data_IF_945961722839
#
_entry.id   IF_945961722839
#
_cell.length_a   1.000
_cell.length_b   1.000
_cell.length_c   1.000
_cell.angle_alpha   90.00
_cell.angle_beta   90.00
_cell.angle_gamma   90.00
#
_symmetry.space_group_name_H-M   'P 1'
#
loop_
_entity.id
_entity.type
_entity.pdbx_description
1 polymer ?
#
# COMPACT_ATOMS: atom_id res chain seq x y z
N UNK A 1 34.10 2.63 32.68
CA UNK A 1 34.51 2.94 30.90
C UNK A 1 34.24 2.61 30.40
N UNK A 2 33.16 1.44 30.09
CA UNK A 2 32.80 0.77 29.03
C UNK A 2 31.18 1.29 28.38
N UNK A 3 30.67 2.39 28.25
CA UNK A 3 29.23 3.17 28.31
C UNK A 3 29.05 3.94 27.23
N UNK A 4 29.85 4.33 26.06
CA UNK A 4 29.83 5.09 25.03
C UNK A 4 30.02 5.08 23.82
N UNK A 5 29.86 3.54 23.73
CA UNK A 5 30.22 3.37 22.05
C UNK A 5 29.08 2.72 21.47
N UNK A 6 27.63 2.71 21.90
CA UNK A 6 26.40 2.22 21.36
C UNK A 6 25.36 3.87 21.32
N UNK A 7 25.57 4.48 20.51
CA UNK A 7 24.70 5.01 19.70
C UNK A 7 24.91 6.69 19.11
N UNK A 8 25.43 5.31 17.54
CA UNK A 8 25.07 6.50 16.44
C UNK A 8 23.55 5.80 15.57
N UNK A 9 22.76 5.36 16.11
CA UNK A 9 21.55 5.16 15.49
C UNK A 9 20.89 6.58 15.34
N UNK A 10 20.41 6.87 14.30
CA UNK A 10 20.15 8.77 14.07
C UNK A 10 18.77 8.37 15.05
N UNK A 11 18.42 9.07 15.71
CA UNK A 11 17.01 9.42 16.57
C UNK A 11 15.99 9.35 15.92
N UNK A 12 16.14 9.71 14.80
CA UNK A 12 14.51 9.38 14.11
C UNK A 12 14.44 7.67 13.60
N UNK A 13 15.51 6.63 13.59
CA UNK A 13 15.32 5.68 13.36
C UNK A 13 15.33 4.76 14.09
N UNK A 14 15.92 5.45 15.45
CA UNK A 14 15.23 4.66 17.14
C UNK A 14 13.68 5.31 17.16
N UNK A 15 13.19 6.16 16.91
CA UNK A 15 11.99 6.71 17.59
C UNK A 15 11.17 5.32 16.49
N UNK A 16 11.51 5.72 14.72
CA UNK A 16 10.46 4.75 13.64
C UNK A 16 10.83 2.97 14.10
N UNK A 17 12.00 2.73 14.73
CA UNK A 17 11.99 1.59 14.82
C UNK A 17 10.68 0.93 16.18
N UNK A 18 10.45 1.75 17.53
CA UNK A 18 9.60 1.98 18.40
C UNK A 18 8.22 2.20 17.92
N UNK A 19 7.58 2.78 16.98
CA UNK A 19 6.76 2.90 16.46
C UNK A 19 6.26 1.76 15.71
N UNK A 20 7.64 1.09 14.58
CA UNK A 20 6.74 0.23 13.82
C UNK A 20 6.60 -0.90 15.16
N UNK A 21 7.19 -1.15 16.44
CA UNK A 21 6.55 -2.48 17.28
C UNK A 21 5.44 -2.06 18.29
N UNK A 22 4.87 -0.36 18.33
CA UNK A 22 3.93 -0.27 18.85
C UNK A 22 2.90 -0.22 17.76
N UNK A 23 3.14 -0.19 16.83
CA UNK A 23 1.95 -0.29 15.85
C UNK A 23 1.60 -2.16 15.75
N UNK A 24 2.77 -2.88 15.81
CA UNK A 24 2.75 -4.48 15.46
C UNK A 24 1.75 -5.03 16.50
N UNK A 25 2.22 -4.43 17.63
CA UNK A 25 1.33 -4.91 18.95
C UNK A 25 0.22 -4.33 18.92
N UNK A 26 -0.08 -3.29 19.03
CA UNK A 26 -1.34 -2.58 19.17
C UNK A 26 -2.62 -3.22 18.40
N UNK A 27 -2.19 -3.49 16.84
CA UNK A 27 -2.64 -4.20 16.04
C UNK A 27 -3.21 -5.81 15.79
N UNK A 28 -1.99 -6.75 17.13
CA UNK A 28 -1.60 -7.77 17.44
C UNK A 28 -1.15 -8.59 15.47
N UNK A 29 -0.43 -7.91 15.09
CA UNK A 29 0.03 -8.33 13.56
C UNK A 29 1.48 -8.68 13.69
N UNK A 30 1.91 -9.74 12.85
CA UNK A 30 3.52 -9.36 12.75
C UNK A 30 3.54 -9.24 11.03
N UNK A 31 3.85 -7.80 10.37
CA UNK A 31 4.27 -7.99 9.18
C UNK A 31 6.57 -7.34 8.63
N UNK A 32 6.67 -6.79 9.79
CA UNK A 32 7.88 -6.73 9.23
C UNK A 32 8.77 -7.54 9.29
N UNK A 33 9.85 -6.59 8.57
CA UNK A 33 11.42 -7.62 7.98
C UNK A 33 11.17 -7.82 6.13
N UNK A 34 12.06 -7.53 5.36
CA UNK A 34 11.60 -7.46 3.93
C UNK A 34 12.13 -9.15 3.71
N UNK A 35 11.29 -9.45 2.80
CA UNK A 35 11.73 -11.19 1.61
C UNK A 35 12.18 -10.67 0.54
N UNK A 36 13.59 -10.99 0.28
CA UNK A 36 14.12 -11.14 -1.08
C UNK A 36 13.41 -12.45 -1.68
N UNK A 37 13.51 -13.38 -1.06
CA UNK A 37 13.51 -15.18 -1.75
C UNK A 37 12.55 -15.51 -2.53
N UNK A 38 11.20 -14.78 -3.12
CA UNK A 38 10.81 -14.61 -4.36
C UNK A 38 10.64 -13.63 -5.12
N UNK A 39 11.23 -12.51 -4.81
CA UNK A 39 11.60 -11.26 -6.49
C UNK A 39 12.01 -11.92 -7.45
N UNK A 40 11.45 -11.93 -8.21
CA UNK A 40 11.59 -12.10 -10.21
C UNK A 40 11.86 -10.72 -11.01
N UNK A 41 11.89 -11.33 -12.28
CA UNK A 41 11.60 -9.82 -13.17
C UNK A 41 10.37 -9.21 -13.47
N UNK A 42 9.29 -9.70 -12.41
CA UNK A 42 7.73 -9.50 -12.50
C UNK A 42 7.74 -8.52 -10.91
N UNK A 43 7.71 -9.22 -9.92
CA UNK A 43 7.61 -9.02 -9.26
C UNK A 43 8.36 -8.47 -8.05
N UNK A 44 8.28 -7.52 -7.06
CA UNK A 44 9.49 -6.92 -6.18
C UNK A 44 9.81 -7.82 -4.92
N UNK A 45 10.56 -7.35 -4.12
CA UNK A 45 10.97 -8.32 -2.95
C UNK A 45 9.77 -7.60 -1.72
N UNK A 46 9.65 -8.57 -1.13
CA UNK A 46 8.38 -7.97 0.38
C UNK A 46 9.44 -6.82 1.13
N UNK A 47 8.53 -5.76 0.95
CA UNK A 47 8.90 -4.44 2.00
C UNK A 47 7.82 -3.73 2.77
N UNK A 48 7.60 -4.07 3.59
CA UNK A 48 6.41 -3.16 4.34
C UNK A 48 6.31 -1.77 4.33
N UNK A 49 5.46 -1.27 3.73
CA UNK A 49 5.34 0.53 3.86
C UNK A 49 5.27 0.64 5.32
N UNK A 50 6.19 1.84 6.05
CA UNK A 50 6.33 1.86 7.21
C UNK A 50 5.12 2.97 7.84
N UNK A 51 4.83 2.59 9.36
CA UNK A 51 3.41 3.20 9.46
C UNK A 51 3.28 4.71 10.00
N UNK A 52 4.26 5.12 9.75
CA UNK A 52 4.36 6.89 9.32
C UNK A 52 4.16 7.19 8.37
N UNK A 53 4.28 6.50 7.25
CA UNK A 53 3.75 6.83 5.76
C UNK A 53 1.87 6.76 6.01
N UNK A 54 1.83 5.03 6.28
CA UNK A 54 0.10 4.74 6.58
C UNK A 54 -0.62 5.92 7.14
N UNK A 55 0.22 6.36 8.20
CA UNK A 55 -0.50 7.48 9.33
C UNK A 55 -1.11 8.84 8.51
N UNK A 56 0.41 8.84 7.47
CA UNK A 56 0.11 10.47 7.11
C UNK A 56 -1.53 9.98 6.21
N UNK A 57 -1.23 8.87 4.92
CA UNK A 57 -2.03 8.39 4.36
C UNK A 57 -3.78 8.40 5.21
N UNK A 58 -3.79 7.57 6.00
CA UNK A 58 -4.91 7.69 6.71
C UNK A 58 -5.61 8.90 7.68
N UNK A 59 -4.57 10.27 7.95
CA UNK A 59 -4.80 11.79 7.92
C UNK A 59 -4.90 12.51 7.21
N UNK A 60 -5.06 12.06 5.41
CA UNK A 60 -5.30 12.53 4.50
C UNK A 60 -6.48 13.31 4.78
N UNK A 61 -7.75 11.85 5.03
CA UNK A 61 -9.16 12.11 4.98
C UNK A 61 -9.39 11.60 3.48
N UNK A 62 -8.35 11.12 2.38
CA UNK A 62 -8.61 11.31 1.41
C UNK A 62 -9.59 9.52 1.46
N UNK A 63 -9.05 8.49 2.37
CA UNK A 63 -9.43 7.22 2.86
C UNK A 63 -10.72 7.09 3.68
N UNK A 64 -11.95 7.03 4.10
CA UNK A 64 -12.52 7.07 4.59
C UNK A 64 -13.77 5.80 4.72
N UNK A 65 -14.42 5.42 5.83
CA UNK A 65 -15.19 4.64 6.35
C UNK A 65 -15.96 4.24 5.53
N UNK A 66 -16.57 4.80 4.14
CA UNK A 66 -17.52 4.33 3.04
C UNK A 66 -16.92 3.63 2.53
N UNK A 67 -15.65 3.56 1.54
CA UNK A 67 -14.13 3.37 0.96
C UNK A 67 -14.30 1.68 0.89
N UNK A 68 -14.04 1.27 0.00
CA UNK A 68 -13.10 -0.30 -0.09
C UNK A 68 -12.09 0.14 -0.94
N UNK A 69 -10.91 -0.23 -0.45
CA UNK A 69 -9.43 -0.08 -0.81
C UNK A 69 -8.99 -1.73 -1.33
N UNK A 70 -8.64 -1.57 -2.30
CA UNK A 70 -7.92 -2.83 -2.85
C UNK A 70 -6.03 -2.45 -2.65
N UNK A 71 -5.45 -3.41 -2.12
CA UNK A 71 -3.84 -3.24 -1.76
C UNK A 71 -3.66 -4.06 -2.75
N UNK A 72 -2.75 -3.42 -3.13
CA UNK A 72 -1.60 -4.84 -4.82
C UNK A 72 -0.78 -4.85 -3.70
N UNK A 73 -0.51 -6.37 -3.92
CA UNK A 73 0.78 -6.84 -3.42
C UNK A 73 0.96 -6.64 -1.80
N UNK A 74 -0.22 -6.99 -0.84
CA UNK A 74 -0.49 -6.87 0.13
C UNK A 74 0.44 -7.52 1.02
N UNK A 75 1.34 -8.26 0.46
CA UNK A 75 2.07 -9.36 1.51
C UNK A 75 1.99 -9.78 2.76
N UNK A 76 2.26 -9.50 3.96
CA UNK A 76 1.81 -9.60 5.30
C UNK A 76 0.54 -8.99 5.50
N UNK A 77 -0.17 -8.48 4.85
CA UNK A 77 -1.49 -7.20 5.08
C UNK A 77 -1.30 -6.40 5.99
N UNK A 78 -0.03 -5.75 5.60
CA UNK A 78 0.10 -4.12 6.84
C UNK A 78 -1.11 -3.43 6.04
N UNK A 79 -1.22 -3.22 5.38
CA UNK A 79 -1.45 -1.54 4.50
C UNK A 79 -2.79 -1.73 4.77
N UNK A 80 -3.44 -3.09 4.45
CA UNK A 80 -4.96 -3.44 4.98
C UNK A 80 -5.76 -3.27 6.06
N UNK A 81 -4.78 -3.67 6.92
CA UNK A 81 -5.16 -3.82 8.05
C UNK A 81 -4.88 -2.23 8.95
N UNK A 82 -3.91 -2.33 8.55
CA UNK A 82 -3.87 -0.57 9.72
C UNK A 82 -5.09 0.33 8.84
N UNK A 83 -5.30 0.71 7.44
CA UNK A 83 -5.87 1.88 6.91
C UNK A 83 -7.41 1.05 7.69
N UNK A 84 -8.14 -0.06 7.33
CA UNK A 84 -8.92 -0.78 7.79
C UNK A 84 -9.65 -0.13 9.38
N UNK A 85 -8.34 -0.30 10.19
CA UNK A 85 -8.31 0.00 11.78
C UNK A 85 -8.81 1.57 11.96
N UNK A 86 -7.55 2.39 11.28
CA UNK A 86 -7.54 3.47 11.16
C UNK A 86 -8.93 4.53 10.75
N UNK A 87 -9.36 4.41 9.62
CA UNK A 87 -10.24 5.16 8.79
C UNK A 87 -11.66 4.14 9.01
N UNK A 88 -11.68 2.97 9.36
CA UNK A 88 -12.94 1.84 9.14
C UNK A 88 -13.62 1.60 7.75
N UNK A 89 -12.17 1.96 6.62
CA UNK A 89 -12.96 1.28 5.34
C UNK A 89 -12.88 -0.31 5.63
N UNK A 90 -13.62 -0.64 4.54
CA UNK A 90 -13.25 -2.19 4.03
C UNK A 90 -11.71 -2.28 3.03
N UNK A 91 -11.16 -3.36 3.60
CA UNK A 91 -9.59 -3.30 2.77
C UNK A 91 -9.80 -4.78 1.96
N UNK A 92 -9.48 -5.44 0.92
CA UNK A 92 -9.49 -6.58 0.27
C UNK A 92 -7.54 -6.35 -0.11
N UNK A 93 -6.83 -7.25 0.29
CA UNK A 93 -5.34 -7.56 -0.51
C UNK A 93 -5.29 -8.33 -1.10
N UNK A 94 -4.32 -8.54 -2.64
CA UNK A 94 -4.07 -9.16 -3.49
C UNK A 94 -2.79 -9.56 -3.73
N UNK A 95 -2.80 -10.71 -3.35
CA UNK A 95 -1.15 -11.50 -2.56
C UNK A 95 -1.05 -12.38 -4.14
N UNK A 96 -0.01 -12.21 -4.72
CA UNK A 96 0.50 -13.57 -5.77
C UNK A 96 1.21 -14.55 -5.19
N UNK A 97 2.05 -14.24 -4.17
CA UNK A 97 3.09 -15.29 -3.14
C UNK A 97 2.66 -15.79 -1.92
N UNK A 98 2.63 -17.03 -2.03
CA UNK A 98 1.16 -17.84 -0.90
C UNK A 98 1.58 -18.16 0.21
N UNK A 99 3.28 -17.78 0.75
CA UNK A 99 3.80 -17.93 1.56
C UNK A 99 3.35 -16.19 2.67
N UNK A 100 3.27 -15.54 2.08
CA UNK A 100 3.19 -14.22 2.23
C UNK A 100 1.41 -14.27 2.58
N UNK A 101 0.55 -14.35 1.55
CA UNK A 101 -0.75 -14.57 1.59
C UNK A 101 -1.16 -15.29 3.18
N UNK A 102 -0.32 -16.67 3.50
CA UNK A 102 -0.84 -17.16 4.46
C UNK A 102 -0.23 -16.12 5.31
N UNK A 103 0.83 -15.67 5.55
CA UNK A 103 0.73 -14.68 6.70
C UNK A 103 -0.20 -13.72 6.89
N UNK A 104 -0.78 -13.00 5.53
CA UNK A 104 -1.52 -12.29 5.99
C UNK A 104 -2.67 -12.85 6.23
N UNK A 105 -3.55 -13.76 6.33
CA UNK A 105 -4.51 -14.90 6.45
C UNK A 105 -4.31 -15.02 7.99
N UNK A 106 -2.59 -15.21 8.26
CA UNK A 106 -3.18 -15.29 10.21
C UNK A 106 -2.88 -13.51 10.69
N UNK A 107 -2.44 -12.70 10.01
CA UNK A 107 -2.65 -11.31 10.47
C UNK A 107 -3.86 -10.88 10.79
N UNK A 108 -5.16 -11.39 9.62
CA UNK A 108 -6.47 -10.95 9.37
C UNK A 108 -7.44 -11.59 10.59
N UNK A 109 -6.86 -12.57 11.38
CA UNK A 109 -7.62 -13.11 12.62
C UNK A 109 -7.37 -12.18 14.04
N UNK A 110 -6.39 -11.36 13.42
CA UNK A 110 -6.17 -10.39 14.86
C UNK A 110 -7.95 -8.96 15.13
N UNK A 111 -8.15 -8.66 16.13
CA UNK A 111 -9.26 -7.75 16.88
C UNK A 111 -9.08 -6.74 15.79
N UNK A 112 -8.02 -6.16 15.13
CA UNK A 112 -7.78 -4.97 14.33
C UNK A 112 -8.37 -5.20 13.08
N UNK A 113 -8.40 -6.07 12.96
CA UNK A 113 -9.29 -6.20 10.85
C UNK A 113 -10.55 -6.26 11.08
N UNK A 114 -11.13 -6.54 12.18
CA UNK A 114 -12.70 -6.83 12.45
C UNK A 114 -13.65 -7.09 11.62
N UNK A 115 -13.36 -7.88 10.95
CA UNK A 115 -14.04 -8.64 9.85
C UNK A 115 -14.39 -7.21 8.16
N UNK A 116 -13.47 -6.61 8.31
CA UNK A 116 -13.07 -5.46 7.20
C UNK A 116 -12.12 -5.51 6.55
N UNK A 117 -11.13 -7.01 6.82
CA UNK A 117 -9.90 -7.19 6.03
C UNK A 117 -10.52 -8.55 5.32
N UNK A 118 -10.16 -8.40 3.73
CA UNK A 118 -9.84 -9.86 3.47
C UNK A 118 -8.62 -10.05 2.38
N UNK A 119 -7.90 -11.09 2.34
CA UNK A 119 -6.78 -11.20 1.23
C UNK A 119 -7.36 -12.30 0.26
N UNK A 120 -7.18 -11.98 -0.84
CA UNK A 120 -7.05 -13.35 -2.02
C UNK A 120 -5.43 -13.23 -2.70
N UNK A 121 -5.33 -15.02 -2.89
CA UNK A 121 -4.17 -15.51 -3.14
C UNK A 121 -4.49 -15.05 -4.84
N UNK A 122 -3.37 -14.41 -5.51
CA UNK A 122 -4.18 -14.39 -7.09
C UNK A 122 -3.32 -13.34 -7.50
N UNK A 123 -2.76 -13.85 -9.10
CA UNK A 123 -2.56 -12.72 -9.90
C UNK A 123 -2.81 -11.55 -10.15
N UNK A 124 -2.39 -10.40 -9.51
CA UNK A 124 -3.14 -9.04 -9.51
C UNK A 124 -3.70 -8.43 -11.43
N UNK A 125 -2.98 -9.01 -12.23
CA UNK A 125 -3.16 -8.82 -13.60
C UNK A 125 -4.30 -9.55 -14.27
N UNK A 126 -4.72 -10.26 -13.49
CA UNK A 126 -5.63 -11.68 -13.89
C UNK A 126 -6.75 -10.94 -13.00
N UNK A 127 -6.72 -10.64 -11.64
CA UNK A 127 -8.04 -10.26 -11.32
C UNK A 127 -8.52 -9.23 -11.05
N UNK A 128 -10.36 -9.75 -11.64
CA UNK A 128 -11.26 -8.69 -11.29
C UNK A 128 -11.76 -8.09 -10.37
N UNK A 129 -11.23 -6.44 -9.57
CA UNK A 129 -11.50 -6.17 -9.15
C UNK A 129 -13.03 -5.87 -8.61
N UNK A 130 -13.55 -6.18 -7.47
CA UNK A 130 -14.96 -5.82 -7.10
C UNK A 130 -15.61 -4.52 -7.91
N UNK A 131 -16.76 -4.38 -7.70
CA UNK A 131 -17.65 -2.99 -8.33
C UNK A 131 -17.82 -2.15 -7.09
N UNK A 132 -17.87 -2.85 -5.90
CA UNK A 132 -17.80 -1.58 -4.68
C UNK A 132 -16.21 -1.21 -4.53
N UNK A 133 -15.51 -0.98 -5.07
CA UNK A 133 -13.93 -0.74 -5.12
C UNK A 133 -13.65 0.35 -5.52
N UNK A 134 -13.26 1.75 -4.75
CA UNK A 134 -13.03 2.63 -4.91
C UNK A 134 -12.09 3.70 -4.56
N UNK A 135 -10.99 2.63 -3.72
CA UNK A 135 -9.71 3.11 -3.78
C UNK A 135 -8.63 1.52 -3.72
N UNK A 136 -7.24 2.24 -4.89
CA UNK A 136 -6.01 0.96 -4.83
C UNK A 136 -5.04 1.86 -4.07
N UNK A 137 -4.40 1.16 -3.34
CA UNK A 137 -3.14 1.16 -3.38
C UNK A 137 -2.12 0.57 -3.87
N UNK A 138 -0.70 0.82 -4.12
CA UNK A 138 0.39 0.39 -4.83
C UNK A 138 1.90 1.00 -3.76
N UNK A 139 2.80 -0.20 -3.66
CA UNK A 139 4.17 -0.19 -3.12
C UNK A 139 4.73 -0.74 -4.18
N UNK A 140 5.07 -0.09 -5.40
CA UNK A 140 5.99 -0.75 -6.36
C UNK A 140 5.51 -2.75 -6.41
N UNK A 141 4.80 -2.74 -6.31
CA UNK A 141 4.21 -4.49 -6.27
C UNK A 141 4.97 -4.79 -7.43
N UNK A 142 4.97 -4.39 -8.56
CA UNK A 142 5.37 -4.89 -9.80
C UNK A 142 5.35 -4.38 -10.81
N UNK A 143 6.60 -4.97 -11.91
CA UNK A 143 7.18 -4.24 -12.98
C UNK A 143 5.89 -3.39 -13.65
N UNK A 144 5.79 -2.06 -14.45
CA UNK A 144 6.06 -1.72 -15.28
C UNK A 144 4.45 -2.11 -16.59
N UNK A 145 4.73 -2.90 -16.66
CA UNK A 145 3.88 -3.81 -17.80
C UNK A 145 2.87 -4.39 -17.14
N UNK A 146 3.36 -5.13 -16.11
CA UNK A 146 2.26 -5.88 -15.05
C UNK A 146 1.12 -4.56 -14.67
N UNK A 147 1.82 -3.53 -14.39
CA UNK A 147 1.07 -2.06 -13.59
C UNK A 147 0.10 -1.86 -14.84
N UNK A 148 0.54 -2.01 -16.28
CA UNK A 148 -0.69 -1.34 -17.46
C UNK A 148 -1.81 -2.65 -17.50
N UNK A 149 -1.55 -4.03 -17.42
CA UNK A 149 -2.39 -4.90 -17.15
C UNK A 149 -3.39 -4.93 -16.01
N UNK A 150 -3.05 -4.26 -15.08
CA UNK A 150 -4.16 -4.09 -13.82
C UNK A 150 -4.83 -2.74 -13.99
N UNK A 151 -4.12 -1.62 -14.14
CA UNK A 151 -4.75 -0.63 -14.61
C UNK A 151 -5.80 -0.87 -15.72
N UNK A 152 -5.69 -1.64 -16.93
CA UNK A 152 -6.74 -2.04 -17.74
C UNK A 152 -8.06 -2.77 -17.05
N UNK A 153 -7.67 -3.70 -15.95
CA UNK A 153 -8.53 -4.25 -15.11
C UNK A 153 -9.55 -3.15 -14.16
N UNK A 154 -9.01 -2.37 -13.72
CA UNK A 154 -9.61 -1.12 -13.07
C UNK A 154 -10.28 -0.22 -14.04
N UNK A 155 -9.83 -0.14 -15.04
CA UNK A 155 -10.54 0.90 -16.02
C UNK A 155 -12.22 -0.31 -16.62
N UNK A 156 -11.61 -1.44 -16.90
CA UNK A 156 -12.78 -1.92 -17.07
C UNK A 156 -14.08 -2.27 -16.11
N UNK A 157 -13.62 -2.24 -14.96
CA UNK A 157 -14.81 -2.06 -13.83
C UNK A 157 -15.12 -1.05 -13.68
N UNK A 158 -14.57 -0.12 -14.02
CA UNK A 158 -15.04 1.52 -14.11
C UNK A 158 -16.41 1.53 -15.66
N UNK A 159 -15.97 0.98 -16.38
CA UNK A 159 -16.61 0.61 -17.41
C UNK A 159 -18.13 -0.13 -17.36
N UNK A 160 -17.77 -1.50 -16.47
CA UNK A 160 -18.86 -2.03 -16.14
C UNK A 160 -19.85 -1.61 -14.69
N UNK A 161 -19.07 -0.25 -14.24
CA UNK A 161 -19.83 -0.21 -13.04
C UNK A 161 -18.95 1.55 -12.72
N UNK A 162 -19.79 2.50 -13.18
CA UNK A 162 -19.40 3.90 -13.33
C UNK A 162 -18.88 4.42 -11.81
N UNK A 163 -18.11 4.47 -11.15
CA UNK A 163 -18.00 5.47 -9.85
C UNK A 163 -16.46 6.25 -9.44
N UNK A 164 -16.93 6.77 -8.63
CA UNK A 164 -15.03 7.79 -8.21
C UNK A 164 -14.18 6.34 -7.93
N UNK A 165 -13.16 6.85 -8.44
CA UNK A 165 -12.05 5.36 -7.95
C UNK A 165 -10.70 6.29 -8.06
N UNK A 166 -10.23 6.57 -6.93
CA UNK A 166 -8.62 6.70 -6.58
C UNK A 166 -7.66 6.16 -6.49
N UNK A 167 -6.39 6.07 -6.76
CA UNK A 167 -5.21 4.84 -7.00
C UNK A 167 -4.44 6.21 -6.08
N UNK A 168 -3.89 5.39 -5.20
CA UNK A 168 -2.52 5.67 -4.33
C UNK A 168 -0.99 5.10 -4.57
N UNK A 169 -0.13 5.51 -4.77
CA UNK A 169 1.38 5.10 -5.68
C UNK A 169 2.37 5.71 -4.50
N UNK A 170 2.58 5.01 -3.22
CA UNK A 170 3.78 5.36 -2.48
C UNK A 170 5.05 4.98 -3.45
N UNK A 171 6.02 5.49 -2.98
CA UNK A 171 7.47 5.50 -3.45
C UNK A 171 8.14 5.15 -5.41
N UNK A 172 7.03 5.53 -5.88
CA UNK A 172 7.16 5.07 -7.31
C UNK A 172 8.26 5.15 -7.52
N UNK A 173 8.80 4.51 -9.11
CA UNK A 173 9.72 4.59 -9.81
C UNK A 173 9.85 5.85 -10.69
N UNK A 174 10.27 6.30 -11.64
CA UNK A 174 10.40 7.29 -12.01
C UNK A 174 10.02 7.23 -13.51
N UNK A 175 9.89 5.83 -14.30
CA UNK A 175 8.79 5.21 -15.34
C UNK A 175 7.48 5.29 -15.02
N UNK A 176 7.17 4.40 -13.59
CA UNK A 176 6.30 4.73 -13.50
C UNK A 176 5.39 5.83 -13.31
N UNK A 177 6.16 6.86 -12.27
CA UNK A 177 5.48 8.47 -12.34
C UNK A 177 5.41 8.43 -13.74
N UNK A 178 6.11 9.09 -14.58
CA UNK A 178 6.00 9.37 -15.84
C UNK A 178 4.96 8.99 -17.06
N UNK A 179 4.83 7.22 -16.56
CA UNK A 179 3.63 6.87 -17.26
C UNK A 179 2.40 7.56 -17.11
N UNK A 180 2.22 7.14 -15.44
CA UNK A 180 1.13 8.18 -14.95
C UNK A 180 0.56 9.18 -14.73
N UNK A 181 1.55 10.29 -15.25
CA UNK A 181 1.26 11.44 -15.68
C UNK A 181 1.15 11.84 -16.94
N UNK A 182 1.49 11.02 -17.92
CA UNK A 182 0.86 10.73 -19.38
C UNK A 182 -0.38 9.89 -19.53
N UNK A 183 -0.71 9.28 -18.09
CA UNK A 183 -2.19 8.45 -19.51
C UNK A 183 -3.20 9.73 -18.97
N UNK A 184 -3.96 9.34 -20.48
CA UNK A 184 -5.44 10.15 -20.32
C UNK A 184 -6.23 9.80 -19.38
N UNK A 185 -6.28 8.58 -18.55
CA UNK A 185 -7.82 8.22 -17.85
C UNK A 185 -7.44 8.76 -16.59
N UNK A 186 -6.60 9.33 -15.73
CA UNK A 186 -5.48 9.94 -14.78
C UNK A 186 -5.66 11.29 -14.69
N UNK A 187 -5.93 11.73 -13.69
CA UNK A 187 -6.23 12.71 -13.65
C UNK A 187 -5.61 12.84 -12.06
N UNK A 188 -3.88 14.09 -12.13
CA UNK A 188 -2.99 13.90 -10.55
C UNK A 188 -3.63 14.74 -9.72
N UNK A 189 -3.95 14.44 -8.48
CA UNK A 189 -4.29 15.18 -7.30
C UNK A 189 -3.19 15.85 -6.56
N UNK A 190 -2.92 16.88 -5.64
CA UNK A 190 -1.78 16.72 -4.83
C UNK A 190 -0.87 15.71 -4.06
N UNK A 191 0.40 15.35 -4.35
CA UNK A 191 0.69 14.51 -3.91
C UNK A 191 1.03 14.78 -2.44
N UNK A 192 0.73 13.14 -1.29
CA UNK A 192 1.08 13.62 -0.42
C UNK A 192 2.79 13.53 0.20
N UNK A 193 3.39 14.09 0.26
CA UNK A 193 4.67 14.23 0.64
C UNK A 193 4.73 13.93 1.81
N UNK A 194 6.28 13.02 2.19
CA UNK A 194 6.80 11.84 3.08
C UNK A 194 7.97 12.36 3.53
N UNK A 195 8.87 12.60 2.68
CA UNK A 195 10.25 12.83 3.38
C UNK A 195 10.60 13.82 3.93
N UNK A 196 9.98 14.50 4.64
CA UNK A 196 10.08 14.90 6.24
C UNK A 196 9.66 13.76 7.27
N UNK A 197 9.49 12.81 6.71
CA UNK A 197 9.22 11.50 7.91
C UNK A 197 10.52 10.34 8.41
N UNK A 198 11.89 11.00 6.77
CA UNK A 198 12.67 10.12 6.97
C UNK A 198 14.14 11.45 6.79
N UNK A 199 15.11 10.50 6.82
CA UNK A 199 16.36 11.30 7.05
C UNK A 199 17.42 11.43 5.41
N UNK A 200 17.11 12.40 5.20
CA UNK A 200 17.71 12.85 3.78
C UNK A 200 16.20 13.28 2.81
N UNK A 201 16.90 13.53 1.64
CA UNK A 201 15.85 14.35 0.91
C UNK A 201 15.98 13.32 -0.69
N UNK A 202 15.24 12.05 -0.08
CA UNK A 202 14.51 11.07 -1.52
C UNK A 202 13.15 11.88 -2.12
N UNK A 203 13.64 12.27 -2.86
CA UNK A 203 12.36 12.69 -3.70
C UNK A 203 11.39 11.53 -4.15
N UNK A 204 11.72 10.50 -3.57
CA UNK A 204 10.37 9.18 -3.84
C UNK A 204 9.73 9.05 -2.62
N UNK A 205 9.96 9.41 -1.86
CA UNK A 205 9.13 10.08 -0.33
C UNK A 205 7.87 10.44 -0.57
N UNK A 206 7.15 9.84 -1.18
CA UNK A 206 5.59 10.54 -1.46
C UNK A 206 4.53 9.17 -1.92
N UNK A 207 3.14 9.64 -1.57
CA UNK A 207 2.51 8.80 -2.45
C UNK A 207 1.50 9.60 -3.41
N UNK A 208 1.94 9.17 -5.00
CA UNK A 208 1.08 9.93 -5.76
C UNK A 208 -0.31 9.38 -5.84
N UNK A 209 -1.11 10.31 -5.76
CA UNK A 209 -2.61 10.54 -5.67
C UNK A 209 -3.05 11.06 -7.35
N UNK A 210 -3.89 10.20 -7.69
CA UNK A 210 -4.43 9.95 -8.92
C UNK A 210 -6.59 9.96 -9.05
N UNK A 211 -6.96 10.51 -9.66
CA UNK A 211 -8.52 10.34 -9.84
C UNK A 211 -8.49 9.73 -11.12
N UNK A 212 -9.48 8.24 -11.49
CA UNK A 212 -9.88 8.18 -12.42
C UNK A 212 -10.78 8.57 -13.49
N UNK A 213 -10.89 9.43 -14.34
CA UNK A 213 -11.77 9.47 -15.48
C UNK A 213 -12.43 8.25 -15.90
N UNK A 214 -14.30 8.41 -15.23
CA UNK A 214 -15.54 8.22 -16.12
C UNK A 214 -15.60 8.44 -17.09
N UNK A 215 -15.12 7.65 -18.49
CA UNK A 215 -15.48 8.38 -19.98
C UNK A 215 -17.16 7.51 -19.79
N UNK A 216 -18.09 8.53 -19.43
CA UNK A 216 -19.55 8.25 -19.63
C UNK A 216 -20.08 8.81 -21.11
#
# INVERSE_FOLDING_TARGET
MIELLYCNINRKECIMATREQEWEELLGIKTSGRDDSHSDGEHHPYEPTDYCVLERLANSGLIRKKNTLIDYGSGKGRVSIFLAYQTGCHSLGIEYDERLWQKAMLNAKSPAARQRVSFVLADAAAYEIPDEADCCFFFNPFALHTLKRVLGKIFDSLERKPRPLRLFFYYPYEDTEHFLNQHLRLIAEEPIDCRDLFDGDDKKEKILVYQVRSFL
#
